data_IF_693300397505
#
_entry.id   IF_693300397505
#
_cell.length_a   1.000
_cell.length_b   1.000
_cell.length_c   1.000
_cell.angle_alpha   90.00
_cell.angle_beta   90.00
_cell.angle_gamma   90.00
#
_symmetry.space_group_name_H-M   'P 1'
#
loop_
_entity.id
_entity.type
_entity.pdbx_description
1 polymer ?
#
# COMPACT_ATOMS: atom_id res chain seq x y z
N UNK A 1 -1.48 20.85 13.97
CA UNK A 1 -0.68 20.46 12.85
C UNK A 1 -1.36 19.83 11.95
N UNK A 2 -1.48 19.59 10.74
CA UNK A 2 -2.07 18.32 10.31
C UNK A 2 -1.40 17.20 10.34
N UNK A 3 -1.49 15.63 10.83
CA UNK A 3 -0.51 14.84 10.94
C UNK A 3 -0.06 14.40 9.50
N UNK A 4 0.98 13.80 9.10
CA UNK A 4 1.56 12.93 7.84
C UNK A 4 1.30 11.41 8.23
N UNK A 5 0.58 10.77 7.39
CA UNK A 5 0.42 9.18 7.60
C UNK A 5 1.83 8.69 6.38
N UNK A 6 1.96 8.00 6.68
CA UNK A 6 2.86 6.80 6.19
C UNK A 6 1.52 5.76 5.27
N UNK A 7 1.97 5.08 4.05
CA UNK A 7 0.49 4.36 3.43
C UNK A 7 1.41 3.63 2.84
N UNK A 8 1.65 1.88 3.29
CA UNK A 8 2.07 1.31 2.06
C UNK A 8 1.00 0.75 1.23
N UNK A 9 0.93 0.81 0.30
CA UNK A 9 -0.26 0.54 -0.42
C UNK A 9 -0.09 -0.54 -1.45
N UNK A 10 -0.33 -1.85 -0.45
CA UNK A 10 -0.16 -2.79 -1.26
C UNK A 10 -1.04 -3.71 -2.15
N UNK A 11 -0.73 -5.04 -2.94
CA UNK A 11 -1.29 -5.60 -3.62
C UNK A 11 -2.23 -6.40 -3.13
N UNK A 12 -2.26 -7.07 -2.13
CA UNK A 12 -3.21 -7.83 -1.25
C UNK A 12 -3.89 -7.21 -0.36
N UNK A 13 -2.86 -6.18 0.77
CA UNK A 13 -2.95 -5.58 2.06
C UNK A 13 -2.08 -4.25 2.08
N UNK A 14 -2.90 -3.00 2.47
CA UNK A 14 -2.15 -2.37 2.72
C UNK A 14 -1.78 -2.04 4.12
N UNK A 15 -1.48 -1.16 4.51
CA UNK A 15 -1.05 -0.78 6.12
C UNK A 15 -1.05 1.09 5.81
N UNK A 16 -1.08 1.34 7.34
CA UNK A 16 -1.07 2.65 7.42
C UNK A 16 0.19 3.08 9.29
N UNK A 17 0.76 3.96 8.73
CA UNK A 17 1.18 4.34 10.05
C UNK A 17 1.76 5.61 10.33
N UNK A 18 2.11 6.19 11.64
CA UNK A 18 2.09 7.62 12.06
C UNK A 18 3.55 7.51 12.76
N UNK A 19 3.73 8.97 12.90
CA UNK A 19 5.23 8.88 14.43
C UNK A 19 4.50 9.59 14.90
N UNK A 20 4.84 8.82 16.37
CA UNK A 20 4.23 9.75 17.73
C UNK A 20 5.50 9.22 18.38
N UNK A 21 5.73 10.33 19.27
CA UNK A 21 7.04 10.70 19.98
C UNK A 21 7.99 10.11 19.56
N UNK A 22 8.53 10.48 18.43
CA UNK A 22 9.64 9.96 17.70
C UNK A 22 9.95 8.34 17.35
N UNK A 23 8.35 7.59 17.46
CA UNK A 23 8.16 6.35 17.06
C UNK A 23 7.58 5.99 16.24
N UNK A 24 7.39 5.00 15.06
CA UNK A 24 6.39 4.91 13.92
C UNK A 24 5.43 3.95 15.08
N UNK A 25 4.06 4.28 14.70
CA UNK A 25 2.66 3.52 15.36
C UNK A 25 2.61 3.23 14.14
N UNK A 26 1.49 1.60 14.21
CA UNK A 26 1.04 1.84 13.16
C UNK A 26 -0.68 1.68 13.46
N UNK A 27 -1.89 2.22 12.49
CA UNK A 27 -2.90 2.33 12.71
C UNK A 27 -3.71 1.09 12.04
N UNK A 28 -4.26 0.71 13.10
CA UNK A 28 -5.56 -0.54 12.68
C UNK A 28 -6.81 -0.04 11.96
N UNK A 29 -7.06 -0.79 10.84
CA UNK A 29 -8.14 -0.71 10.26
C UNK A 29 -9.59 -1.30 11.20
N UNK A 30 -10.60 -0.11 11.14
CA UNK A 30 -11.38 -0.09 11.65
C UNK A 30 -12.41 -1.45 12.50
N UNK A 31 -11.89 -2.62 11.09
CA UNK A 31 -12.53 -4.00 11.22
C UNK A 31 -11.58 -5.06 12.14
N UNK A 32 -10.56 -4.18 13.07
CA UNK A 32 -9.55 -4.67 14.18
C UNK A 32 -8.96 -6.08 13.18
N UNK A 33 -9.04 -7.25 14.29
CA UNK A 33 -7.72 -8.30 14.33
C UNK A 33 -7.82 -9.30 13.09
N UNK A 34 -9.19 -8.99 12.15
CA UNK A 34 -9.68 -10.36 10.81
C UNK A 34 -8.30 -10.79 10.11
N UNK A 35 -7.35 -10.09 9.79
CA UNK A 35 -6.46 -10.53 9.08
C UNK A 35 -4.49 -9.88 9.54
N UNK A 36 -3.63 -10.77 9.53
CA UNK A 36 -2.40 -10.40 9.51
C UNK A 36 -2.33 -9.43 10.44
N UNK A 37 -2.17 -9.88 11.70
CA UNK A 37 -1.98 -8.81 13.65
C UNK A 37 -3.52 -8.11 13.22
N UNK A 38 -4.39 -7.63 12.58
CA UNK A 38 -5.38 -6.76 12.75
C UNK A 38 -5.09 -5.51 12.57
N UNK A 39 -4.00 -5.11 12.03
CA UNK A 39 -3.13 -3.90 11.51
C UNK A 39 -3.38 -3.81 9.86
N UNK A 40 -3.92 -4.59 9.15
CA UNK A 40 -3.86 -4.52 7.79
C UNK A 40 -5.22 -4.21 6.98
N UNK A 41 -5.31 -3.28 6.06
CA UNK A 41 -6.06 -2.82 5.46
C UNK A 41 -6.39 -3.80 4.31
N UNK A 42 -7.37 -4.91 3.87
CA UNK A 42 -6.98 -5.70 2.77
C UNK A 42 -6.91 -4.96 1.12
N UNK A 43 -6.58 -5.21 0.21
CA UNK A 43 -6.61 -4.40 -1.28
C UNK A 43 -7.79 -4.85 -1.98
N UNK A 44 -8.64 -4.81 -1.52
CA UNK A 44 -10.35 -4.75 -2.26
C UNK A 44 -11.06 -3.98 -2.14
N UNK A 45 -12.28 -3.95 -3.07
CA UNK A 45 -13.07 -3.08 -3.60
C UNK A 45 -14.17 -3.69 -3.82
N UNK A 46 -15.15 -3.77 -3.58
CA UNK A 46 -16.66 -4.22 -3.74
C UNK A 46 -17.72 -2.95 -4.04
N UNK A 47 -18.48 -3.33 -5.25
CA UNK A 47 -19.90 -2.63 -5.39
C UNK A 47 -20.77 -4.17 -5.43
N UNK A 48 -21.90 -3.58 -4.50
CA UNK A 48 -23.03 -4.36 -4.39
C UNK A 48 -23.97 -3.80 -5.52
N UNK A 49 -25.00 -4.91 -5.70
CA UNK A 49 -25.93 -4.37 -6.80
C UNK A 49 -26.64 -3.19 -6.53
N UNK A 50 -27.03 -2.88 -5.59
CA UNK A 50 -27.81 -1.76 -4.85
C UNK A 50 -27.13 -0.22 -5.14
N UNK A 51 -26.01 -0.45 -5.37
CA UNK A 51 -24.59 0.69 -5.79
C UNK A 51 -23.63 1.10 -4.35
N UNK A 52 -23.72 0.32 -3.05
CA UNK A 52 -23.05 0.56 -2.20
C UNK A 52 -21.58 0.15 -2.67
N UNK A 53 -20.62 1.21 -1.91
CA UNK A 53 -19.24 0.70 -2.32
C UNK A 53 -18.50 -0.04 -0.83
N UNK A 54 -18.17 -1.16 -1.13
CA UNK A 54 -17.03 -1.83 0.56
C UNK A 54 -15.71 -1.54 0.09
N UNK A 55 -15.31 -1.40 1.22
CA UNK A 55 -13.29 -1.48 0.99
C UNK A 55 -12.82 -1.98 2.20
N UNK A 56 -11.88 -2.90 1.93
CA UNK A 56 -11.18 -3.63 2.68
C UNK A 56 -11.85 -4.83 3.02
N UNK A 57 -12.35 -5.46 4.73
CA UNK A 57 -12.72 -6.73 5.43
C UNK A 57 -13.67 -6.97 4.55
N UNK A 58 -14.84 -5.95 4.66
CA UNK A 58 -16.50 -6.16 4.19
C UNK A 58 -16.56 -6.48 2.45
N UNK A 59 -14.86 -5.77 1.52
CA UNK A 59 -14.99 -6.41 0.41
C UNK A 59 -14.59 -8.19 0.16
N UNK A 60 -13.05 -8.35 0.68
CA UNK A 60 -13.36 -9.49 0.90
C UNK A 60 -13.73 -10.61 1.18
N UNK A 61 -14.85 -10.00 2.30
CA UNK A 61 -15.67 -11.25 2.64
C UNK A 61 -16.85 -11.61 2.00
N UNK A 62 -17.89 -11.17 0.70
CA UNK A 62 -18.57 -11.29 0.12
C UNK A 62 -17.65 -11.47 -1.24
N UNK A 63 -16.25 -11.68 -1.16
CA UNK A 63 -15.94 -11.42 -2.67
C UNK A 63 -16.27 -13.35 -3.53
N UNK A 64 -16.53 -13.93 -2.86
CA UNK A 64 -16.74 -15.23 -3.50
C UNK A 64 -18.34 -15.61 -3.93
N UNK A 65 -19.06 -14.67 -3.10
CA UNK A 65 -20.22 -14.59 -3.57
C UNK A 65 -20.86 -13.43 -4.35
N UNK A 66 -20.15 -12.79 -4.76
CA UNK A 66 -20.08 -11.46 -5.77
C UNK A 66 -18.87 -11.44 -6.64
N UNK A 67 -18.35 -12.04 -7.28
CA UNK A 67 -17.13 -12.18 -8.07
C UNK A 67 -17.43 -10.60 -9.04
N UNK A 68 -18.55 -11.12 -9.71
CA UNK A 68 -18.24 -9.84 -10.64
C UNK A 68 -17.94 -8.40 -10.35
N UNK A 69 -19.10 -8.33 -8.96
CA UNK A 69 -19.16 -6.90 -8.14
C UNK A 69 -17.45 -6.53 -7.33
N UNK A 70 -17.06 -7.22 -7.42
CA UNK A 70 -15.32 -7.47 -6.56
C UNK A 70 -13.84 -7.24 -7.37
N UNK A 71 -13.35 -6.13 -7.03
CA UNK A 71 -12.03 -6.11 -7.39
C UNK A 71 -11.04 -6.48 -6.63
N UNK A 72 -9.85 -7.08 -6.55
CA UNK A 72 -8.49 -7.60 -5.74
C UNK A 72 -7.47 -6.90 -6.99
N UNK A 73 -5.88 -6.55 -6.68
CA UNK A 73 -4.93 -6.89 -6.93
C UNK A 73 -5.10 -5.45 -7.74
N UNK A 74 -5.79 -4.44 -7.74
CA UNK A 74 -5.64 -3.59 -8.73
C UNK A 74 -4.25 -2.90 -8.82
N UNK A 75 -3.48 -2.90 -7.96
CA UNK A 75 -1.67 -2.14 -8.12
C UNK A 75 -1.32 -3.09 -9.34
N UNK A 76 -1.63 -4.18 -9.63
CA UNK A 76 -1.03 -5.11 -10.72
C UNK A 76 -1.53 -4.15 -11.90
N UNK A 77 -2.31 -3.46 -11.98
CA UNK A 77 -2.39 -2.41 -12.81
C UNK A 77 -2.29 -1.22 -13.33
N UNK A 78 -1.18 -0.37 -11.88
CA UNK A 78 -1.44 0.91 -12.27
C UNK A 78 -0.79 1.38 -12.95
N UNK A 79 -0.68 2.73 -13.76
CA UNK A 79 0.22 3.12 -14.90
C UNK A 79 -0.19 2.53 -16.26
N UNK A 80 -1.82 1.85 -16.39
CA UNK A 80 -1.73 1.15 -17.87
C UNK A 80 -3.20 1.73 -18.35
N UNK A 81 -3.71 1.77 -19.31
CA UNK A 81 -5.23 2.01 -19.58
C UNK A 81 -6.14 1.14 -19.24
N UNK A 82 -5.80 0.05 -18.15
CA UNK A 82 -6.17 -1.01 -18.18
C UNK A 82 -7.84 -0.51 -17.32
N UNK A 83 -9.13 -1.12 -17.52
CA UNK A 83 -10.51 -0.45 -16.51
C UNK A 83 -10.78 -1.50 -15.80
N UNK A 84 -11.34 -1.43 -15.16
CA UNK A 84 -12.06 -2.78 -14.42
C UNK A 84 -13.68 -2.50 -14.49
N UNK A 85 -14.36 -3.23 -14.92
CA UNK A 85 -15.64 -3.03 -15.47
C UNK A 85 -16.44 -3.84 -14.47
N UNK A 86 -17.35 -3.03 -13.77
CA UNK A 86 -18.32 -3.26 -12.61
C UNK A 86 -19.84 -3.50 -13.24
N UNK A 87 -20.52 -4.34 -13.09
CA UNK A 87 -21.92 -3.89 -13.35
C UNK A 87 -22.37 -2.52 -14.82
N UNK A 88 -21.78 -3.04 -15.48
CA UNK A 88 -21.68 -1.92 -16.86
C UNK A 88 -21.12 -0.67 -16.12
N UNK A 89 -20.30 -0.03 -15.32
CA UNK A 89 -19.47 0.46 -14.82
C UNK A 89 -17.67 0.71 -14.99
N UNK A 90 -17.05 1.62 -15.69
CA UNK A 90 -15.62 1.17 -15.60
C UNK A 90 -15.13 2.08 -14.53
N UNK A 91 -13.95 1.31 -13.98
CA UNK A 91 -13.53 2.19 -13.28
C UNK A 91 -12.07 2.11 -13.36
N UNK A 92 -10.94 3.05 -13.29
CA UNK A 92 -9.19 3.08 -13.48
C UNK A 92 -8.51 2.74 -12.07
N UNK A 93 -7.38 1.74 -12.35
CA UNK A 93 -6.73 1.30 -11.19
C UNK A 93 -6.31 2.09 -10.24
N UNK A 94 -6.41 3.90 -10.92
CA UNK A 94 -6.42 4.94 -9.85
C UNK A 94 -7.20 5.00 -8.64
N UNK A 95 -8.37 4.76 -9.40
CA UNK A 95 -9.73 4.48 -8.76
C UNK A 95 -10.01 4.06 -7.91
N UNK A 96 -9.74 2.77 -8.21
CA UNK A 96 -9.92 1.62 -7.05
C UNK A 96 -8.97 1.64 -5.94
N UNK A 97 -7.45 2.08 -6.18
CA UNK A 97 -6.27 2.25 -5.02
C UNK A 97 -6.97 3.61 -4.21
N UNK A 98 -7.28 4.79 -5.02
CA UNK A 98 -8.46 5.84 -4.34
C UNK A 98 -9.43 5.48 -3.31
N UNK A 99 -9.94 4.70 -3.61
CA UNK A 99 -11.05 3.81 -2.86
C UNK A 99 -10.40 3.11 -1.29
N UNK A 100 -9.26 2.54 -1.69
CA UNK A 100 -8.60 1.92 -0.55
C UNK A 100 -8.06 3.32 0.27
N UNK A 101 -7.08 4.02 -0.15
CA UNK A 101 -6.70 4.89 0.64
C UNK A 101 -7.65 5.95 1.08
N UNK A 102 -8.83 6.45 0.63
CA UNK A 102 -9.79 6.72 1.15
C UNK A 102 -9.89 6.22 3.02
N UNK A 103 -10.47 5.19 2.64
CA UNK A 103 -10.67 4.04 3.58
C UNK A 103 -9.63 4.14 4.38
N UNK A 104 -8.82 4.24 4.34
CA UNK A 104 -6.96 4.08 5.15
C UNK A 104 -7.21 5.23 5.81
N UNK A 105 -7.57 6.77 4.92
CA UNK A 105 -7.45 8.27 5.03
C UNK A 105 -8.83 8.06 6.56
N UNK A 106 -9.69 7.61 6.23
CA UNK A 106 -10.76 8.07 7.18
C UNK A 106 -10.74 7.58 8.83
N UNK A 107 -10.44 6.03 8.37
CA UNK A 107 -9.92 5.39 9.68
C UNK A 107 -8.58 5.80 10.61
N UNK A 108 -8.15 6.45 9.28
CA UNK A 108 -7.04 6.94 10.45
C UNK A 108 -7.10 8.85 11.47
N UNK A 109 -7.90 8.93 10.48
CA UNK A 109 -8.71 10.44 10.94
C UNK A 109 -9.17 9.83 12.06
N UNK A 110 -10.45 9.00 12.58
CA UNK A 110 -11.03 8.06 13.30
C UNK A 110 -10.20 8.00 14.86
N UNK A 111 -9.26 7.12 14.27
CA UNK A 111 -8.02 6.56 15.12
C UNK A 111 -7.44 8.09 15.65
N UNK A 112 -7.19 9.20 15.27
CA UNK A 112 -6.65 10.52 14.98
C UNK A 112 -7.41 11.79 16.09
N UNK A 113 -8.48 11.25 15.59
CA UNK A 113 -9.85 12.37 16.47
C UNK A 113 -9.13 14.19 15.95
N UNK A 114 -8.44 14.06 14.84
CA UNK A 114 -8.11 14.94 13.57
C UNK A 114 -8.33 14.30 11.95
N UNK A 115 -8.26 15.72 11.12
CA UNK A 115 -8.09 15.66 9.72
C UNK A 115 -6.70 14.89 9.17
N UNK A 116 -6.75 13.78 8.53
CA UNK A 116 -5.48 13.73 7.53
C UNK A 116 -5.45 14.34 6.32
N UNK A 117 -4.66 15.23 5.71
CA UNK A 117 -4.38 16.13 4.77
C UNK A 117 -3.09 15.42 3.89
N UNK A 118 -1.94 14.90 4.06
CA UNK A 118 -1.00 14.66 3.55
C UNK A 118 -0.21 12.88 3.86
N UNK A 119 0.02 12.83 3.36
CA UNK A 119 0.77 11.45 2.87
C UNK A 119 2.00 11.20 2.44
N UNK A 120 2.94 10.27 2.87
CA UNK A 120 4.05 9.45 1.44
C UNK A 120 3.61 7.97 1.63
N UNK A 121 3.10 7.99 0.35
CA UNK A 121 2.96 6.31 -0.58
C UNK A 121 4.11 5.42 -0.64
N UNK A 122 4.19 4.33 -0.34
CA UNK A 122 4.82 3.49 -0.86
C UNK A 122 5.01 2.69 -2.63
N UNK A 123 5.91 2.87 -3.05
CA UNK A 123 5.72 2.17 -4.29
C UNK A 123 6.66 0.70 -4.75
N UNK A 124 6.59 -0.62 -5.16
CA UNK A 124 7.71 -1.17 -5.72
C UNK A 124 8.67 -0.17 -6.44
N UNK A 125 10.12 -1.44 -6.11
CA UNK A 125 11.62 -0.54 -6.74
C UNK A 125 11.36 -0.20 -8.08
N UNK A 126 10.43 -0.86 -9.07
CA UNK A 126 10.87 -0.70 -10.42
C UNK A 126 9.48 -0.38 -10.69
N UNK A 127 8.84 -0.20 -10.00
CA UNK A 127 8.03 0.75 -10.95
C UNK A 127 8.00 2.15 -11.64
N UNK A 128 8.11 2.17 -12.98
CA UNK A 128 8.25 3.48 -13.75
C UNK A 128 7.68 4.31 -13.55
N UNK A 129 8.22 5.73 -14.26
CA UNK A 129 7.57 7.06 -13.97
C UNK A 129 5.82 6.72 -13.85
N UNK A 130 5.49 6.00 -15.28
CA UNK A 130 3.37 6.04 -15.57
C UNK A 130 2.87 5.16 -13.84
N UNK A 131 3.96 4.44 -13.51
CA UNK A 131 3.13 3.60 -12.06
C UNK A 131 3.57 4.55 -10.93
N UNK A 132 4.57 5.46 -10.60
CA UNK A 132 4.58 6.41 -9.82
C UNK A 132 3.46 7.14 -9.68
N UNK A 133 3.29 7.86 -10.66
CA UNK A 133 2.44 9.17 -11.19
C UNK A 133 1.27 8.64 -10.97
N UNK A 134 0.96 7.22 -11.19
CA UNK A 134 -0.78 6.46 -11.22
C UNK A 134 -0.83 6.84 -9.58
N UNK A 135 0.21 6.04 -9.18
CA UNK A 135 0.01 6.28 -7.04
C UNK A 135 -0.17 7.63 -6.88
N UNK A 136 0.57 8.36 -7.38
CA UNK A 136 0.38 9.52 -6.84
C UNK A 136 -1.15 10.33 -7.26
N UNK A 137 -1.69 9.68 -8.29
CA UNK A 137 -3.05 10.21 -8.70
C UNK A 137 -4.01 9.42 -8.01
N UNK A 138 -4.13 8.41 -7.64
CA UNK A 138 -4.56 7.82 -6.33
C UNK A 138 -4.98 8.69 -4.99
N UNK A 139 -3.58 9.24 -4.73
CA UNK A 139 -3.51 9.92 -3.61
C UNK A 139 -4.08 11.36 -3.77
N UNK A 140 -4.46 11.81 -4.71
CA UNK A 140 -5.31 12.92 -5.26
C UNK A 140 -6.30 12.83 -5.06
N UNK A 141 -7.18 11.41 -5.92
CA UNK A 141 -8.39 11.36 -6.28
C UNK A 141 -8.88 11.06 -4.70
N UNK A 142 -7.81 10.55 -3.70
CA UNK A 142 -8.43 10.09 -2.31
C UNK A 142 -8.47 11.54 -1.52
N UNK A 143 -8.06 12.64 -1.75
CA UNK A 143 -7.96 13.86 -1.15
C UNK A 143 -6.62 13.54 -0.06
N UNK A 144 -5.80 13.36 -0.57
CA UNK A 144 -4.39 13.20 0.04
C UNK A 144 -3.34 14.21 -0.59
N UNK A 145 -2.90 15.10 -0.10
CA UNK A 145 -1.57 15.65 -1.02
C UNK A 145 -0.35 14.78 -0.76
N UNK A 146 0.22 14.02 -1.77
CA UNK A 146 1.12 13.08 -1.85
C UNK A 146 2.36 13.79 -1.55
N UNK A 147 3.11 13.84 -0.46
CA UNK A 147 4.34 14.42 -0.51
C UNK A 147 5.31 13.75 -0.58
N UNK A 148 5.36 12.81 -0.74
CA UNK A 148 6.58 11.62 -1.49
C UNK A 148 5.76 10.14 -1.75
N UNK A 149 6.36 9.72 -3.22
CA UNK A 149 6.30 8.08 -3.66
C UNK A 149 7.50 7.85 -2.85
N UNK A 150 8.25 6.64 -2.07
CA UNK A 150 8.83 5.90 -1.32
C UNK A 150 9.05 4.52 -2.24
N UNK A 151 10.43 3.88 -2.37
CA UNK A 151 9.99 2.69 -3.00
C UNK A 151 10.13 2.02 -1.53
N UNK A 152 9.13 0.56 -1.14
CA UNK A 152 8.67 -0.27 -0.01
C UNK A 152 10.39 -0.83 0.14
N UNK A 153 11.51 -0.83 -0.77
CA UNK A 153 12.69 -1.35 0.28
C UNK A 153 13.47 -0.37 0.79
N UNK A 154 13.35 0.74 0.39
CA UNK A 154 13.64 2.01 1.34
C UNK A 154 12.88 2.34 2.63
N UNK A 155 11.43 2.45 2.45
CA UNK A 155 10.90 2.41 3.56
C UNK A 155 11.51 0.93 4.12
N UNK A 156 10.99 0.12 4.16
CA UNK A 156 11.45 -0.90 4.83
C UNK A 156 13.01 -0.88 5.71
N UNK A 157 14.23 0.11 4.49
CA UNK A 157 15.65 -0.16 5.38
C UNK A 157 15.16 1.41 6.25
N UNK A 158 14.46 2.28 5.93
CA UNK A 158 14.66 3.47 7.11
C UNK A 158 13.89 2.58 8.08
N UNK A 159 12.75 1.77 8.44
CA UNK A 159 12.07 1.47 9.33
C UNK A 159 13.00 -0.03 10.09
N UNK A 160 13.58 -0.85 9.71
CA UNK A 160 14.99 -1.26 9.98
C UNK A 160 16.13 -0.53 10.82
N UNK A 161 16.38 0.99 9.93
CA UNK A 161 17.33 1.49 10.42
C UNK A 161 17.31 2.40 11.50
N UNK A 162 15.79 2.84 12.03
CA UNK A 162 15.27 3.71 13.13
C UNK A 162 16.25 3.67 14.25
N UNK A 163 16.43 2.88 15.04
CA UNK A 163 17.16 1.97 16.36
C UNK A 163 18.46 1.70 15.97
N UNK A 164 19.37 2.14 14.72
CA UNK A 164 20.23 1.78 14.30
C UNK A 164 21.88 2.73 13.94
N UNK A 165 21.21 3.61 14.33
CA UNK A 165 21.90 5.22 13.86
C UNK A 165 23.26 5.59 14.69
N UNK A 166 24.26 5.64 13.68
CA UNK A 166 25.86 5.73 14.00
C UNK A 166 26.62 4.26 13.80
N UNK A 167 25.44 3.39 12.88
CA UNK A 167 26.36 2.13 12.11
C UNK A 167 26.39 2.17 11.36
N UNK A 168 27.14 2.27 9.94
CA UNK A 168 27.74 1.38 8.95
C UNK A 168 26.48 0.17 8.52
N UNK A 169 26.08 -0.04 7.68
CA UNK A 169 25.49 -1.28 7.59
C UNK A 169 25.46 -1.84 5.87
N UNK A 170 25.33 -2.84 5.32
CA UNK A 170 25.13 -3.25 4.38
C UNK A 170 23.92 -4.28 4.58
N UNK A 171 22.53 -4.08 3.97
CA UNK A 171 21.69 -4.76 4.26
C UNK A 171 21.19 -5.21 2.81
N UNK A 172 20.21 -6.00 2.99
CA UNK A 172 19.63 -6.83 1.85
C UNK A 172 17.96 -6.63 2.57
N UNK A 173 17.32 -5.97 1.44
CA UNK A 173 16.04 -6.11 1.77
C UNK A 173 15.56 -7.18 1.14
N UNK A 174 14.34 -8.75 1.19
CA UNK A 174 14.32 -9.29 0.77
C UNK A 174 12.68 -9.54 0.75
N UNK A 175 12.00 -8.69 0.02
CA UNK A 175 10.84 -8.85 -0.42
C UNK A 175 9.52 -9.38 -0.88
N UNK A 176 9.24 -10.32 -0.37
CA UNK A 176 8.01 -11.69 -1.29
C UNK A 176 6.62 -11.10 -1.23
N UNK A 177 6.17 -10.45 -1.89
CA UNK A 177 4.74 -10.10 -1.36
C UNK A 177 4.06 -10.92 -2.22
N UNK A 178 2.58 -10.57 -2.06
CA UNK A 178 1.41 -11.34 -2.29
C UNK A 178 1.48 -11.18 -4.03
N UNK A 179 1.83 -10.61 -4.48
CA UNK A 179 2.43 -10.45 -6.49
C UNK A 179 3.46 -9.98 -7.10
N UNK A 180 4.80 -9.88 -6.11
CA UNK A 180 6.00 -9.66 -6.49
C UNK A 180 7.00 -9.92 -5.99
N UNK A 181 7.90 -10.74 -6.40
CA UNK A 181 9.03 -10.40 -5.36
C UNK A 181 10.32 -9.40 -5.82
N UNK A 182 10.84 -8.64 -4.93
CA UNK A 182 11.44 -7.41 -4.62
C UNK A 182 13.25 -7.94 -4.08
N UNK A 183 13.94 -7.74 -4.60
CA UNK A 183 15.13 -8.10 -3.39
C UNK A 183 16.51 -6.55 -4.14
N UNK A 184 16.77 -6.13 -2.80
CA UNK A 184 17.52 -4.83 -2.65
C UNK A 184 18.87 -5.00 -1.82
N UNK A 185 19.48 -4.27 -2.20
CA UNK A 185 20.97 -4.10 -1.71
C UNK A 185 20.79 -2.89 -1.30
N UNK A 186 21.07 -2.53 -0.17
CA UNK A 186 21.17 -1.03 0.25
C UNK A 186 22.51 -1.17 1.39
N UNK A 187 23.06 0.44 1.65
CA UNK A 187 24.00 0.50 2.19
C UNK A 187 22.93 1.58 2.95
N UNK A 188 23.32 1.56 4.06
CA UNK A 188 22.98 2.32 5.62
C UNK A 188 24.49 3.23 5.88
N UNK A 189 24.41 4.26 6.08
CA UNK A 189 25.92 5.22 6.30
C UNK A 189 25.16 5.77 7.91
N UNK A 190 26.56 5.63 8.80
CA UNK A 190 25.91 5.96 10.00
C UNK A 190 25.25 7.35 10.53
N UNK A 191 25.99 7.92 9.36
CA UNK A 191 24.48 9.51 9.64
C UNK A 191 22.69 9.33 9.28
N UNK A 192 23.09 8.15 9.24
CA UNK A 192 21.62 7.95 8.50
C UNK A 192 21.01 8.17 7.60
N UNK A 193 21.46 8.14 6.46
CA UNK A 193 21.38 8.47 5.02
C UNK A 193 21.76 6.68 4.63
N UNK A 194 20.86 6.22 3.26
CA UNK A 194 20.76 5.07 2.61
C UNK A 194 21.14 5.47 0.57
N UNK A 195 21.65 4.21 0.46
CA UNK A 195 21.70 4.44 -0.89
C UNK A 195 21.95 3.05 -0.96
N UNK A 196 20.92 2.86 -2.24
CA UNK A 196 20.22 1.26 -3.40
C UNK A 196 21.90 1.48 -4.12
N UNK A 197 22.68 -0.07 -3.54
CA UNK A 197 23.16 -0.32 -4.38
C UNK A 197 23.08 -1.22 -6.10
N UNK A 198 22.07 -2.19 -5.28
CA UNK A 198 21.60 -2.53 -6.45
C UNK A 198 20.10 -3.17 -6.02
N UNK A 199 19.07 -3.55 -7.04
CA UNK A 199 17.82 -4.01 -7.40
C UNK A 199 17.31 -5.00 -7.95
N UNK A 200 16.99 -6.31 -7.46
CA UNK A 200 16.65 -7.28 -8.95
C UNK A 200 15.48 -7.70 -8.13
N UNK A 201 14.68 -8.46 -8.91
CA UNK A 201 12.97 -9.26 -8.59
C UNK A 201 12.27 -9.52 -9.47
N UNK A 202 11.37 -9.96 -9.34
CA UNK A 202 10.60 -10.57 -10.09
C UNK A 202 9.18 -9.79 -10.12
N UNK A 203 8.29 -9.49 -11.08
CA UNK A 203 7.30 -8.48 -11.07
C UNK A 203 5.37 -9.32 -11.25
N UNK A 204 6.64 -10.48 -11.77
CA UNK A 204 5.03 -11.40 -11.79
C UNK A 204 5.36 -12.43 -10.50
N UNK A 205 5.86 -12.92 -9.55
CA UNK A 205 6.36 -13.73 -8.77
C UNK A 205 5.55 -13.50 -7.31
N UNK A 206 4.55 -14.29 -6.47
CA UNK A 206 4.52 -13.93 -5.42
C UNK A 206 3.50 -15.13 -4.80
N UNK A 207 2.96 -14.36 -3.58
CA UNK A 207 2.12 -15.60 -3.09
C UNK A 207 1.13 -15.95 -3.65
N UNK A 208 0.26 -14.96 -4.66
CA UNK A 208 -0.66 -15.83 -5.73
C UNK A 208 -0.58 -16.97 -6.52
N UNK A 209 0.98 -16.46 -7.19
CA UNK A 209 1.35 -17.51 -8.00
C UNK A 209 1.35 -19.48 -7.70
N UNK A 210 1.84 -19.22 -5.73
CA UNK A 210 1.88 -20.21 -4.74
C UNK A 210 0.12 -20.95 -4.68
N UNK A 211 -0.75 -19.66 -4.10
CA UNK A 211 -2.04 -20.14 -3.98
C UNK A 211 -2.31 -20.91 -5.03
N UNK A 212 -2.28 -20.67 -6.62
CA UNK A 212 -2.86 -20.94 -7.43
C UNK A 212 -2.43 -22.28 -8.09
N UNK A 213 -1.58 -22.70 -7.41
CA UNK A 213 -0.49 -23.81 -7.73
C UNK A 213 -1.20 -25.40 -6.87
N UNK A 214 -1.56 -24.77 -5.42
CA UNK A 214 -1.99 -25.80 -4.17
C UNK A 214 -3.96 -26.17 -5.12
#
# INVERSE_FOLDING_TARGET
MAKVIGIDLGTSNSACAIMEKNRPVIIPSAEGAGIASGKAFPSYVAFTKDGQRLVGEPARRQAAINPEGTIAAAKRKMGTDFKFNVYGKEYTPQQISAFILQKIKRDAEDYLGDKVEEAVITCPAYFNDNQRTATKDAGEIAGLKVLRIINEPTAACLAYGLDKVGKELKIMVFDFGGGTLDVTVMEMWAEGGFKVLSTSGDTHLGGTDMDNKL
#
